data_IF_674696280825
#
_entry.id   IF_674696280825
#
_cell.length_a   1.000
_cell.length_b   1.000
_cell.length_c   1.000
_cell.angle_alpha   90.00
_cell.angle_beta   90.00
_cell.angle_gamma   90.00
#
_symmetry.space_group_name_H-M   'P 1'
#
loop_
_entity.id
_entity.type
_entity.pdbx_description
1 polymer ?
#
# COMPACT_ATOMS: atom_id res chain seq x y z
N UNK A 1 23.38 -7.52 -2.03
CA UNK A 1 23.73 -7.07 -0.86
C UNK A 1 22.37 -6.49 -0.13
N UNK A 2 21.40 -6.37 0.93
CA UNK A 2 20.37 -6.55 1.03
C UNK A 2 19.99 -4.97 1.93
N UNK A 3 18.82 -4.09 1.70
CA UNK A 3 19.10 -3.26 2.61
C UNK A 3 17.06 -3.40 3.61
N UNK A 4 17.41 -3.44 4.29
CA UNK A 4 15.91 -3.77 5.14
C UNK A 4 16.00 -3.02 6.08
N UNK A 5 14.08 -2.35 6.13
CA UNK A 5 13.98 -0.93 6.80
C UNK A 5 12.56 -1.29 7.30
N UNK A 6 11.95 -0.99 8.56
CA UNK A 6 10.93 -1.03 8.82
C UNK A 6 10.21 0.65 9.41
N UNK A 7 8.97 0.90 8.93
CA UNK A 7 8.26 2.06 8.74
C UNK A 7 6.93 1.73 9.28
N UNK A 8 6.35 2.70 9.96
CA UNK A 8 4.86 3.05 10.22
C UNK A 8 3.89 3.15 8.88
N UNK A 9 3.02 2.64 8.44
CA UNK A 9 2.62 2.87 7.64
C UNK A 9 1.52 4.28 7.86
N UNK A 10 2.19 4.87 5.79
CA UNK A 10 1.48 6.21 5.60
C UNK A 10 2.03 6.32 4.27
N UNK A 11 0.84 7.37 3.77
CA UNK A 11 1.10 7.72 2.16
C UNK A 11 2.30 8.15 1.85
N UNK A 12 3.05 8.52 2.51
CA UNK A 12 4.40 9.23 2.52
C UNK A 12 5.62 7.72 2.13
N UNK A 13 5.52 6.34 2.78
CA UNK A 13 6.05 5.68 2.72
C UNK A 13 5.32 5.06 1.37
N UNK A 14 4.22 4.91 0.71
CA UNK A 14 4.07 4.51 -0.66
C UNK A 14 4.36 5.47 -1.77
N UNK A 15 4.48 6.40 -1.38
CA UNK A 15 5.41 7.29 -2.21
C UNK A 15 6.69 7.25 -2.15
N UNK A 16 7.45 7.11 -1.50
CA UNK A 16 8.63 6.81 -1.43
C UNK A 16 8.85 5.48 -2.04
N UNK A 17 8.35 4.32 -1.91
CA UNK A 17 8.38 3.33 -2.69
C UNK A 17 8.46 3.27 -4.53
N UNK A 18 7.14 4.06 -4.68
CA UNK A 18 6.59 4.50 -6.12
C UNK A 18 7.85 5.60 -6.28
N UNK A 19 8.70 6.33 -6.09
CA UNK A 19 9.41 7.26 -6.27
C UNK A 19 11.01 6.58 -6.58
N UNK A 20 10.93 5.28 -5.77
CA UNK A 20 12.10 4.21 -6.17
C UNK A 20 12.25 3.15 -7.57
N UNK A 21 10.75 3.07 -7.63
CA UNK A 21 9.99 2.28 -8.89
C UNK A 21 10.31 3.43 -10.18
N UNK A 22 10.21 4.64 -9.86
CA UNK A 22 9.95 5.55 -11.03
C UNK A 22 11.80 5.83 -11.47
N UNK A 23 12.61 5.69 -10.36
CA UNK A 23 14.54 5.35 -10.52
C UNK A 23 14.97 4.19 -11.42
N UNK A 24 13.91 3.43 -11.68
CA UNK A 24 14.67 2.20 -12.47
C UNK A 24 15.01 1.10 -11.58
N UNK A 25 14.13 1.18 -9.88
CA UNK A 25 14.58 -0.42 -9.50
C UNK A 25 13.41 -0.77 -9.44
N UNK A 26 13.62 -2.09 -10.40
CA UNK A 26 12.64 -2.96 -10.86
C UNK A 26 11.94 -4.16 -9.46
N UNK A 27 10.75 -4.02 -9.32
CA UNK A 27 9.57 -4.20 -8.79
C UNK A 27 10.55 -5.50 -7.80
N UNK A 28 10.53 -6.64 -9.21
CA UNK A 28 11.34 -7.81 -8.08
C UNK A 28 12.43 -7.64 -7.25
N UNK A 29 12.73 -6.11 -7.26
CA UNK A 29 14.05 -6.51 -5.82
C UNK A 29 13.16 -5.70 -5.19
N UNK A 30 11.82 -5.08 -4.76
CA UNK A 30 11.28 -4.27 -3.68
C UNK A 30 10.26 -5.49 -3.19
N UNK A 31 10.08 -5.55 -1.63
CA UNK A 31 9.37 -6.53 -0.79
C UNK A 31 9.34 -5.80 0.08
N UNK A 32 7.51 -5.75 0.22
CA UNK A 32 6.82 -4.79 1.68
C UNK A 32 6.45 -6.06 2.55
N UNK A 33 6.66 -6.04 3.38
CA UNK A 33 6.22 -7.38 4.54
C UNK A 33 5.32 -6.17 5.47
N UNK A 34 3.82 -6.81 5.45
CA UNK A 34 3.27 -6.53 7.09
C UNK A 34 3.94 -6.78 7.95
N UNK A 35 4.57 -5.99 9.09
CA UNK A 35 4.87 -6.41 10.34
C UNK A 35 3.47 -6.52 11.07
N UNK A 36 2.77 -5.86 11.45
CA UNK A 36 1.14 -5.67 11.95
C UNK A 36 0.12 -6.22 11.13
N UNK A 37 -0.74 -7.12 11.41
CA UNK A 37 -2.05 -7.29 10.84
C UNK A 37 -2.80 -6.11 11.27
N UNK A 38 -3.99 -6.07 10.86
CA UNK A 38 -4.80 -5.00 10.56
C UNK A 38 -6.16 -4.84 11.52
N UNK A 39 -6.15 -5.02 13.04
CA UNK A 39 -7.31 -5.55 14.08
C UNK A 39 -7.90 -4.67 13.89
N UNK A 40 -8.52 -3.83 12.64
CA UNK A 40 -9.93 -3.24 12.84
C UNK A 40 -10.72 -4.03 11.61
N UNK A 41 -11.76 -4.37 11.99
CA UNK A 41 -13.26 -4.58 10.99
C UNK A 41 -13.50 -3.97 10.15
N UNK A 42 -13.84 -3.24 8.56
CA UNK A 42 -13.59 -2.10 8.29
C UNK A 42 -15.26 -1.28 8.45
N UNK A 43 -15.04 -0.26 9.13
CA UNK A 43 -16.37 0.77 9.15
C UNK A 43 -16.50 1.06 7.96
N UNK A 44 -17.80 1.15 7.40
CA UNK A 44 -18.74 1.23 6.08
C UNK A 44 -18.17 2.99 6.00
N UNK A 45 -17.68 3.78 6.83
CA UNK A 45 -17.76 5.31 6.99
C UNK A 45 -16.64 5.98 7.37
N UNK A 46 -14.74 5.25 7.39
CA UNK A 46 -13.87 5.26 7.40
C UNK A 46 -13.40 5.81 5.97
N UNK A 47 -13.68 7.57 6.06
CA UNK A 47 -13.40 8.13 5.23
C UNK A 47 -12.04 8.54 4.21
N UNK A 48 -10.94 8.16 5.94
CA UNK A 48 -9.64 8.14 5.85
C UNK A 48 -8.44 7.64 5.64
N UNK A 49 -9.23 5.93 5.66
CA UNK A 49 -8.40 5.07 5.56
C UNK A 49 -8.43 4.45 3.61
N UNK A 50 -8.88 5.15 3.35
CA UNK A 50 -8.92 4.91 1.63
C UNK A 50 -7.39 4.99 1.04
N UNK A 51 -6.33 5.03 1.84
CA UNK A 51 -5.40 4.89 1.31
C UNK A 51 -4.74 3.94 1.50
N UNK A 52 -4.94 2.81 2.33
CA UNK A 52 -4.45 1.90 2.59
C UNK A 52 -4.73 0.57 1.65
N UNK A 53 -5.19 1.04 -0.10
CA UNK A 53 -4.88 0.03 -1.00
C UNK A 53 -6.39 -0.89 -1.29
N UNK A 54 -7.27 -0.93 -0.19
CA UNK A 54 -8.69 -1.58 0.11
C UNK A 54 -9.96 -0.17 -0.48
N UNK A 55 -10.04 0.50 -1.66
CA UNK A 55 -10.86 1.11 -1.93
C UNK A 55 -12.17 0.42 -2.65
N UNK A 56 -13.36 0.68 -2.13
CA UNK A 56 -14.48 0.12 -2.97
C UNK A 56 -14.30 0.81 -4.46
N UNK A 57 -13.50 1.52 -4.76
CA UNK A 57 -13.44 1.78 -5.94
C UNK A 57 -12.48 0.66 -7.47
N UNK A 58 -11.84 -0.30 -6.13
CA UNK A 58 -11.21 -1.14 -7.01
C UNK A 58 -11.91 -2.03 -7.18
N UNK A 59 -13.18 -2.54 -6.44
CA UNK A 59 -14.33 -3.60 -6.42
C UNK A 59 -15.38 -2.69 -7.83
N UNK A 60 -15.19 -1.59 -7.67
CA UNK A 60 -16.15 -1.21 -8.44
C UNK A 60 -15.55 -1.10 -10.26
N UNK A 61 -14.44 -1.27 -10.49
CA UNK A 61 -13.79 -1.58 -11.68
C UNK A 61 -14.09 -2.72 -11.94
N UNK A 62 -14.45 -3.97 -11.16
CA UNK A 62 -14.08 -5.45 -11.64
C UNK A 62 -15.39 -5.70 -11.97
N UNK A 63 -16.71 -4.93 -11.07
CA UNK A 63 -18.21 -4.52 -11.94
C UNK A 63 -18.74 -4.06 -13.04
N UNK A 64 -18.04 -3.40 -13.58
CA UNK A 64 -17.60 -2.40 -14.88
C UNK A 64 -17.09 -3.19 -16.14
N UNK A 65 -17.05 -4.43 -15.86
CA UNK A 65 -16.26 -5.20 -16.74
C UNK A 65 -17.66 -6.34 -16.97
#
# INVERSE_FOLDING_TARGET
MHIISSFEHSAFLELAINKLLNRGFEKEKIVAIPLETPTEQPKFFDTIHRADGFSLFDLSAVIAV
#
